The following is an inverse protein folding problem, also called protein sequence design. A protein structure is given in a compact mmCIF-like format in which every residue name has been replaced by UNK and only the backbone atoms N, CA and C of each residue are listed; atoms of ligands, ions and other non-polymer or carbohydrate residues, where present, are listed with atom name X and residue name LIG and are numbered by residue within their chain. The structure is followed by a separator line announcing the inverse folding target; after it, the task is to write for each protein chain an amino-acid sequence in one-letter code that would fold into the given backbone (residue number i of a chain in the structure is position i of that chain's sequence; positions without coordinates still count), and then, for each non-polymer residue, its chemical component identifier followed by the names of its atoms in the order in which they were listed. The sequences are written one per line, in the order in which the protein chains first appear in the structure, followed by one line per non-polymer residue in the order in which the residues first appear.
data_IF_625757092293
#
_entry.id   IF_625757092293
#
_cell.length_a   1.000
_cell.length_b   1.000
_cell.length_c   1.000
_cell.angle_alpha   90.00
_cell.angle_beta   90.00
_cell.angle_gamma   90.00
#
_symmetry.space_group_name_H-M   'P 1'
#
loop_
_entity.id
_entity.type
_entity.pdbx_description
1 polymer ?
#
# COMPACT_ATOMS: atom_id res chain seq x y z
N UNK A 1 -10.03 -3.19 10.25
CA UNK A 1 -8.62 -3.23 9.42
C UNK A 1 -8.41 -4.15 8.36
N UNK A 2 -7.54 -4.66 8.00
CA UNK A 2 -7.26 -5.33 6.95
C UNK A 2 -6.11 -6.47 6.98
N UNK A 3 -6.72 -7.55 7.47
CA UNK A 3 -5.86 -8.37 8.20
C UNK A 3 -5.46 -9.72 7.08
N UNK A 4 -4.16 -9.46 5.97
CA UNK A 4 -3.50 -10.72 5.55
C UNK A 4 -2.16 -11.05 5.62
N UNK A 5 -1.16 -10.07 5.48
CA UNK A 5 -0.02 -9.94 6.15
C UNK A 5 0.40 -10.74 7.36
N UNK A 6 1.26 -11.33 7.33
CA UNK A 6 1.84 -12.22 8.26
C UNK A 6 3.25 -12.03 8.92
N UNK A 7 4.17 -12.42 9.88
CA UNK A 7 5.25 -12.12 10.45
C UNK A 7 5.94 -12.73 9.16
N UNK A 8 5.83 -13.98 8.53
CA UNK A 8 6.78 -14.78 7.26
C UNK A 8 6.20 -14.36 6.06
N UNK A 9 5.02 -13.94 5.56
CA UNK A 9 4.28 -13.71 4.48
C UNK A 9 3.58 -12.26 4.12
N UNK A 10 4.15 -11.49 3.16
CA UNK A 10 3.83 -10.13 2.92
C UNK A 10 3.45 -10.13 1.41
N UNK A 11 4.66 -10.28 0.92
CA UNK A 11 4.37 -9.97 -0.84
C UNK A 11 3.89 -11.56 -1.51
N UNK A 12 4.63 -12.65 -0.38
CA UNK A 12 3.52 -13.99 -0.67
C UNK A 12 2.57 -13.95 0.17
N UNK A 13 1.10 -13.45 -0.79
CA UNK A 13 -0.23 -13.90 0.16
C UNK A 13 -0.37 -15.18 -0.04
N UNK A 14 -0.25 -16.28 -1.01
CA UNK A 14 -0.53 -17.52 -0.85
C UNK A 14 0.22 -18.37 -0.04
N UNK A 15 1.78 -17.89 0.80
CA UNK A 15 2.46 -18.21 1.95
C UNK A 15 1.79 -18.36 3.34
N UNK A 16 0.85 -17.30 3.48
CA UNK A 16 0.40 -17.21 5.01
C UNK A 16 -0.38 -18.62 5.19
N UNK A 17 -0.56 -18.73 7.05
CA UNK A 17 -0.46 -19.76 7.44
C UNK A 17 -1.37 -19.96 8.65
N UNK A 18 -2.18 -18.66 8.66
CA UNK A 18 -3.56 -18.45 9.72
C UNK A 18 -3.97 -19.38 9.34
N UNK A 19 -4.70 -20.07 10.32
CA UNK A 19 -5.65 -21.46 9.91
C UNK A 19 -7.01 -21.15 10.19
N UNK A 20 -8.02 -21.49 9.75
CA UNK A 20 -9.68 -21.28 10.38
C UNK A 20 -9.87 -22.90 10.03
N UNK A 21 -10.50 -23.40 10.84
CA UNK A 21 -10.90 -25.04 11.21
C UNK A 21 -12.09 -24.92 10.94
N UNK A 22 -13.37 -25.44 10.02
CA UNK A 22 -14.52 -25.76 10.04
C UNK A 22 -14.96 -26.24 11.57
N UNK A 23 -16.09 -26.27 12.42
CA UNK A 23 -16.49 -27.20 13.53
C UNK A 23 -17.94 -26.81 13.55
N UNK A 24 -18.80 -27.69 12.78
CA UNK A 24 -19.98 -27.01 12.56
C UNK A 24 -20.36 -25.96 12.06
N UNK A 25 -21.05 -24.87 12.87
CA UNK A 25 -21.84 -23.46 12.06
C UNK A 25 -20.47 -22.83 12.45
N UNK A 26 -19.38 -22.68 13.09
CA UNK A 26 -18.28 -22.08 13.27
C UNK A 26 -17.32 -22.38 12.67
N UNK A 27 -15.81 -21.44 12.74
CA UNK A 27 -14.41 -21.54 12.02
C UNK A 27 -13.99 -21.12 13.57
N UNK A 28 -12.83 -22.13 13.97
CA UNK A 28 -11.72 -21.84 14.47
C UNK A 28 -10.46 -21.20 13.95
N UNK A 29 -10.36 -20.35 14.35
CA UNK A 29 -9.07 -19.28 13.75
C UNK A 29 -8.16 -19.23 14.39
N UNK A 30 -6.44 -19.60 14.36
CA UNK A 30 -5.44 -19.78 14.31
C UNK A 30 -4.22 -18.84 14.00
N UNK A 31 -3.62 -18.34 14.16
CA UNK A 31 -2.08 -17.55 13.66
C UNK A 31 -2.06 -16.05 14.28
N UNK A 32 -1.26 -15.88 13.16
CA UNK A 32 -0.55 -14.07 13.71
C UNK A 32 -0.95 -13.51 12.11
N UNK A 33 -0.83 -12.18 12.27
CA UNK A 33 -1.04 -11.35 11.73
C UNK A 33 -0.10 -9.83 11.98
N UNK A 34 0.28 -9.58 10.92
CA UNK A 34 1.48 -8.37 10.95
C UNK A 34 1.07 -7.13 10.29
N UNK A 35 1.57 -5.65 10.47
CA UNK A 35 1.79 -4.42 9.79
C UNK A 35 0.16 -4.27 9.46
N UNK A 36 -0.75 -4.40 10.35
CA UNK A 36 -2.42 -3.92 10.41
C UNK A 36 -2.57 -2.78 10.62
N UNK A 37 -3.07 -2.13 9.80
CA UNK A 37 -3.17 -0.53 9.39
C UNK A 37 -4.70 -0.40 10.35
N UNK A 38 -4.82 0.21 11.20
CA UNK A 38 -5.97 0.66 12.06
C UNK A 38 -6.44 -0.57 12.91
N UNK A 39 -5.12 -1.28 13.11
CA UNK A 39 -5.45 -2.48 14.35
C UNK A 39 -5.65 -2.58 15.80
N UNK A 40 -5.19 -1.30 16.18
CA UNK A 40 -5.37 -1.06 17.41
C UNK A 40 -7.31 0.07 17.62
N UNK A 41 -7.56 0.37 16.71
CA UNK A 41 -8.71 1.53 16.50
C UNK A 41 -10.02 1.25 15.94
N UNK A 42 -9.74 0.08 14.77
CA UNK A 42 -10.79 -0.69 14.34
C UNK A 42 -12.30 -1.21 15.20
N UNK A 43 -13.24 -1.25 14.44
CA UNK A 43 -14.09 -1.91 15.14
C UNK A 43 -14.61 -3.36 14.47
N UNK A 44 -14.11 -3.68 13.48
CA UNK A 44 -13.88 -5.02 12.79
C UNK A 44 -13.12 -5.21 11.70
N UNK A 45 -12.74 -6.41 11.50
CA UNK A 45 -11.60 -7.12 10.33
C UNK A 45 -12.10 -7.36 9.28
N UNK A 46 -11.30 -7.03 8.51
CA UNK A 46 -11.03 -8.23 6.71
C UNK A 46 -10.08 -9.41 7.58
N UNK A 47 -10.28 -10.50 7.51
CA UNK A 47 -9.38 -11.76 7.99
C UNK A 47 -9.09 -12.48 6.38
N UNK A 48 -8.12 -12.71 5.77
CA UNK A 48 -7.76 -13.84 5.48
C UNK A 48 -7.49 -15.39 5.49
N UNK A 49 -7.71 -15.94 6.21
CA UNK A 49 -7.05 -17.54 6.60
C UNK A 49 -7.21 -18.60 5.41
N UNK A 50 -6.22 -19.66 5.85
CA UNK A 50 -6.10 -20.61 4.83
C UNK A 50 -7.23 -21.67 5.72
N UNK A 51 -8.17 -22.20 4.90
CA UNK A 51 -9.37 -23.04 5.37
C UNK A 51 -9.38 -24.66 4.51
N UNK A 52 -8.33 -24.64 3.68
CA UNK A 52 -8.38 -26.02 2.92
C UNK A 52 -6.55 -26.57 3.25
N UNK A 53 -7.36 -27.73 4.15
CA UNK A 53 -6.25 -28.76 4.89
C UNK A 53 -4.98 -29.33 3.80
N UNK A 54 -5.23 -29.40 2.46
CA UNK A 54 -4.38 -29.49 2.19
C UNK A 54 -3.17 -28.78 1.40
N UNK A 55 -1.81 -28.47 2.40
CA UNK A 55 -0.94 -27.04 1.70
C UNK A 55 -0.65 -27.26 0.42
N UNK A 56 -1.11 -28.19 -0.30
CA UNK A 56 -0.35 -28.28 -2.18
C UNK A 56 -1.91 -27.11 -3.16
N UNK A 57 -2.90 -27.10 -2.34
CA UNK A 57 -4.24 -26.84 -3.04
C UNK A 57 -3.87 -25.68 -3.45
N UNK A 58 -4.51 -25.06 -4.73
CA UNK A 58 -4.49 -24.15 -5.22
C UNK A 58 -4.52 -22.42 -4.32
N UNK A 59 -3.82 -21.42 -4.64
CA UNK A 59 -4.37 -20.38 -4.44
C UNK A 59 -5.98 -19.96 -4.04
N UNK A 60 -6.57 -20.15 -5.36
CA UNK A 60 -7.43 -19.57 -5.79
C UNK A 60 -8.68 -20.58 -5.10
N UNK A 61 -8.81 -21.49 -4.54
CA UNK A 61 -9.06 -22.57 -3.61
C UNK A 61 -8.81 -22.33 -1.97
N UNK A 62 -8.03 -22.17 -1.43
CA UNK A 62 -7.11 -22.37 -0.34
C UNK A 62 -7.77 -21.90 0.97
N UNK A 63 -8.26 -20.42 0.33
CA UNK A 63 -7.93 -19.52 1.35
C UNK A 63 -9.87 -19.00 1.72
N UNK A 64 -10.16 -18.76 2.67
CA UNK A 64 -11.88 -17.96 3.08
C UNK A 64 -11.17 -16.45 3.57
N UNK A 65 -12.25 -15.93 3.21
CA UNK A 65 -12.62 -14.31 4.12
C UNK A 65 -13.51 -14.64 4.93
N UNK A 66 -12.80 -13.59 5.68
CA UNK A 66 -14.08 -13.71 7.21
C UNK A 66 -14.15 -12.20 7.02
N UNK A 67 -15.31 -11.28 7.83
CA UNK A 67 -15.44 -10.18 8.44
C UNK A 67 -15.62 -10.47 10.00
N UNK A 68 -14.75 -9.90 11.03
CA UNK A 68 -14.50 -10.28 12.46
C UNK A 68 -14.83 -9.49 13.49
N UNK A 69 -15.91 -9.43 14.07
CA UNK A 69 -15.31 -8.13 15.34
C UNK A 69 -14.49 -8.11 15.97
N UNK A 70 -14.33 -6.58 16.20
CA UNK A 70 -12.96 -6.56 17.17
C UNK A 70 -12.60 -6.82 18.64
N UNK A 71 -14.11 -6.96 19.07
CA UNK A 71 -13.88 -7.44 20.74
C UNK A 71 -13.91 -8.84 20.21
N UNK A 72 -14.11 -10.13 19.30
CA UNK A 72 -14.11 -11.72 19.06
C UNK A 72 -13.33 -11.76 20.13
N UNK A 73 -13.77 -12.80 20.68
CA UNK A 73 -13.09 -13.54 22.11
C UNK A 73 -11.83 -14.54 21.57
N UNK A 74 -10.29 -14.24 21.80
CA UNK A 74 -9.50 -15.12 20.70
C UNK A 74 -8.92 -14.04 19.89
N UNK A 75 -8.97 -12.94 19.68
CA UNK A 75 -8.55 -11.41 19.19
C UNK A 75 -7.61 -11.13 19.90
N UNK A 76 -6.49 -10.96 19.96
CA UNK A 76 -5.61 -10.17 21.00
C UNK A 76 -5.00 -9.26 19.83
N UNK A 77 -4.85 -8.02 20.77
CA UNK A 77 -3.87 -6.45 19.54
C UNK A 77 -2.99 -6.76 20.06
N UNK A 78 -2.00 -6.63 19.59
CA UNK A 78 -0.49 -6.04 19.99
C UNK A 78 -0.09 -4.87 20.31
N UNK A 79 1.15 -4.37 20.91
CA UNK A 79 1.65 -2.80 20.86
C UNK A 79 1.35 -2.33 19.77
N UNK A 80 1.47 -0.78 19.55
CA UNK A 80 1.48 0.09 18.18
C UNK A 80 3.17 0.04 17.71
N UNK A 81 3.48 -0.46 16.63
CA UNK A 81 4.51 -0.43 15.68
C UNK A 81 5.14 1.46 15.96
N UNK A 82 6.65 1.26 16.07
CA UNK A 82 7.02 2.39 15.54
C UNK A 82 7.65 2.79 14.54
N UNK A 83 7.32 3.13 13.78
CA UNK A 83 7.97 2.84 12.06
C UNK A 83 8.29 4.04 11.69
N UNK A 84 9.07 4.45 11.08
CA UNK A 84 10.40 5.45 10.15
C UNK A 84 9.15 6.92 9.57
N UNK A 85 8.42 6.53 9.27
CA UNK A 85 7.38 7.15 8.87
C UNK A 85 5.73 7.00 8.78
N UNK A 86 4.84 8.01 8.55
CA UNK A 86 3.46 7.71 8.94
C UNK A 86 3.33 7.63 10.76
N UNK A 87 3.80 8.21 11.18
CA UNK A 87 3.94 7.59 12.42
C UNK A 87 2.71 7.71 13.66
N UNK A 88 1.63 8.99 12.47
CA UNK A 88 0.33 9.05 13.62
C UNK A 88 -0.50 8.01 12.95
N UNK A 89 -0.53 7.08 12.01
CA UNK A 89 -1.19 5.99 11.93
C UNK A 89 -0.69 4.78 12.90
N UNK A 90 -2.22 4.19 13.26
CA UNK A 90 -1.88 3.07 14.11
C UNK A 90 -2.50 1.85 13.19
N UNK A 91 -0.59 1.22 13.63
CA UNK A 91 -0.09 -0.24 12.92
C UNK A 91 0.00 -1.29 14.07
N UNK A 92 -0.14 -2.36 13.71
CA UNK A 92 0.15 -3.70 14.74
C UNK A 92 -0.21 -4.94 14.40
N UNK A 93 0.80 -5.79 15.43
CA UNK A 93 0.57 -7.28 15.07
C UNK A 93 -0.77 -7.50 15.46
N UNK A 94 -1.38 -8.67 15.20
CA UNK A 94 -3.20 -9.22 15.53
C UNK A 94 -2.61 -10.76 16.15
N UNK A 95 -2.90 -11.01 17.06
CA UNK A 95 -3.25 -12.76 16.99
C UNK A 95 -4.70 -13.33 17.33
N UNK A 96 -4.57 -14.33 16.98
CA UNK A 96 -6.17 -14.86 16.66
C UNK A 96 -5.21 -16.51 17.66
N UNK A 97 -6.13 -16.60 18.92
CA UNK A 97 -6.23 -18.01 19.48
C UNK A 97 -7.21 -18.64 19.97
N UNK A 98 -7.51 -19.58 19.38
CA UNK A 98 -8.67 -20.12 19.00
C UNK A 98 -9.65 -19.46 19.18
N UNK A 99 -9.98 -18.46 18.29
CA UNK A 99 -10.57 -17.43 18.37
C UNK A 99 -12.63 -18.01 17.39
N UNK A 100 -12.99 -17.99 17.86
CA UNK A 100 -14.42 -18.52 16.83
C UNK A 100 -15.01 -17.81 16.43
N UNK A 101 -15.22 -17.74 15.43
CA UNK A 101 -16.15 -17.42 14.04
C UNK A 101 -17.11 -18.17 13.16
N UNK A 102 -18.67 -17.22 13.43
CA UNK A 102 -19.40 -18.20 13.08
C UNK A 102 -19.25 -18.16 11.38
N UNK A 103 -20.14 -19.31 10.50
CA UNK A 103 -19.97 -19.48 9.31
C UNK A 103 -20.77 -18.46 8.46
N UNK A 104 -21.60 -17.73 8.91
CA UNK A 104 -22.00 -16.03 8.17
C UNK A 104 -21.18 -14.94 8.35
N UNK A 105 -20.21 -15.39 9.02
CA UNK A 105 -19.26 -14.23 8.82
C UNK A 105 -18.35 -14.48 7.61
N UNK A 106 -18.36 -15.65 7.00
CA UNK A 106 -17.57 -15.88 5.78
C UNK A 106 -17.96 -14.76 4.42
N UNK A 107 -17.20 -14.39 4.00
CA UNK A 107 -17.65 -13.19 2.83
C UNK A 107 -17.42 -14.01 1.66
N UNK A 108 -18.57 -14.49 0.96
CA UNK A 108 -18.42 -15.06 -0.44
C UNK A 108 -18.53 -16.30 0.10
N UNK A 109 -17.98 -17.24 -0.68
CA UNK A 109 -18.06 -18.97 -0.34
C UNK A 109 -16.45 -19.47 0.25
N UNK A 110 -16.55 -20.28 1.27
CA UNK A 110 -15.32 -21.42 1.45
C UNK A 110 -14.41 -21.33 -0.24
N UNK A 111 -13.03 -20.95 -0.01
CA UNK A 111 -12.28 -21.04 -0.88
C UNK A 111 -11.93 -19.56 -1.73
N UNK A 112 -12.99 -18.71 -1.87
CA UNK A 112 -12.83 -17.93 -2.41
C UNK A 112 -12.12 -16.11 -2.42
N UNK A 113 -11.34 -17.10 -0.71
CA UNK A 113 -10.42 -15.73 -0.09
C UNK A 113 -9.74 -15.03 -0.94
N UNK A 114 -9.10 -15.83 -1.35
CA UNK A 114 -7.83 -14.95 -2.44
C UNK A 114 -8.41 -14.39 -3.42
N UNK A 115 -9.30 -15.20 -4.10
CA UNK A 115 -10.30 -14.09 -5.44
C UNK A 115 -10.45 -12.77 -4.44
N UNK A 116 -11.08 -12.52 -3.60
CA UNK A 116 -11.49 -11.09 -2.82
C UNK A 116 -10.30 -10.74 -2.15
N UNK A 117 -9.98 -11.00 -1.85
CA UNK A 117 -8.87 -10.72 -1.49
C UNK A 117 -7.20 -9.59 -2.62
N UNK A 118 -7.58 -10.30 -3.49
CA UNK A 118 -6.74 -9.70 -5.03
C UNK A 118 -7.53 -8.87 -6.01
N UNK A 119 -8.87 -9.02 -5.70
CA UNK A 119 -9.60 -7.85 -6.23
C UNK A 119 -10.12 -6.80 -5.66
N UNK A 120 -9.77 -6.53 -4.51
CA UNK A 120 -9.80 -5.33 -3.04
C UNK A 120 -8.49 -4.70 -3.77
N UNK A 121 -7.85 -5.81 -3.66
CA UNK A 121 -6.29 -4.38 -4.51
C UNK A 121 -6.36 -3.57 -5.55
N UNK A 122 -6.91 -4.27 -6.27
CA UNK A 122 -7.38 -3.56 -7.86
C UNK A 122 -8.45 -2.01 -7.42
N UNK A 123 -8.92 -1.94 -6.62
CA UNK A 123 -9.44 -1.19 -6.18
C UNK A 123 -8.81 -0.20 -5.48
N UNK A 124 -8.00 -0.50 -4.25
CA UNK A 124 -7.55 0.08 -3.07
C UNK A 124 -5.90 1.14 -4.04
N UNK A 125 -5.58 0.24 -4.93
CA UNK A 125 -4.26 0.81 -5.41
C UNK A 125 -4.25 2.00 -6.11
N UNK A 126 -4.98 2.47 -6.81
CA UNK A 126 -5.54 4.28 -7.36
C UNK A 126 -5.46 4.65 -6.42
N UNK A 127 -6.19 4.43 -5.18
CA UNK A 127 -6.36 5.62 -3.90
C UNK A 127 -4.61 5.62 -3.13
N UNK A 128 -4.25 4.94 -2.96
CA UNK A 128 -2.50 4.44 -2.84
C UNK A 128 -1.50 5.44 -3.62
N UNK A 129 -1.79 5.28 -4.74
CA UNK A 129 -0.83 5.94 -6.15
C UNK A 129 -1.20 7.54 -5.69
N UNK A 130 -2.64 7.71 -5.39
CA UNK A 130 -3.39 9.18 -5.19
C UNK A 130 -2.76 9.92 -3.90
N UNK A 131 -2.41 9.41 -2.68
CA UNK A 131 -1.70 9.57 -1.22
C UNK A 131 -0.04 9.52 -1.87
N UNK A 132 0.32 8.82 -2.83
CA UNK A 132 1.77 8.89 -2.60
C UNK A 132 2.04 10.72 -3.87
N UNK A 133 0.85 9.99 -4.51
CA UNK A 133 1.02 11.58 -5.61
C UNK A 133 0.67 13.62 -4.42
N UNK A 134 0.19 13.17 -3.55
CA UNK A 134 -0.43 14.26 -2.56
C UNK A 134 0.82 14.46 -1.71
N UNK A 135 1.34 13.64 -1.63
CA UNK A 135 2.87 13.75 -0.79
C UNK A 135 4.06 14.67 -1.54
N UNK A 136 3.97 13.75 -2.63
CA UNK A 136 4.82 14.05 -3.84
C UNK A 136 4.69 15.75 -4.33
N UNK A 137 3.27 16.30 -4.58
CA UNK A 137 2.91 17.67 -4.62
C UNK A 137 3.46 18.34 -3.42
N UNK A 138 3.38 17.86 -2.42
CA UNK A 138 3.56 18.56 -1.06
C UNK A 138 5.26 19.08 -0.59
N UNK A 139 5.58 17.57 -1.32
CA UNK A 139 7.39 17.44 -1.56
C UNK A 139 7.66 19.36 -2.55
N UNK A 140 6.89 19.31 -3.80
CA UNK A 140 7.18 20.08 -4.81
C UNK A 140 7.06 21.72 -4.46
N UNK A 141 5.98 21.67 -3.65
CA UNK A 141 5.17 23.04 -3.43
C UNK A 141 6.09 23.58 -2.20
N UNK A 142 6.79 22.87 -1.07
CA UNK A 142 7.74 22.81 -0.09
C UNK A 142 8.97 23.49 -0.83
N UNK A 143 9.44 22.97 -1.81
CA UNK A 143 10.39 22.87 -2.00
C UNK A 143 10.69 24.55 -3.06
N UNK A 144 10.19 24.14 -3.90
CA UNK A 144 9.36 25.26 -5.00
C UNK A 144 9.69 26.84 -4.13
N UNK A 145 8.42 26.94 -2.87
CA UNK A 145 8.19 27.92 -2.25
C UNK A 145 10.17 28.56 -1.01
N UNK A 146 10.33 27.50 -1.11
CA UNK A 146 11.94 27.72 -0.42
C UNK A 146 12.76 28.59 -0.94
N UNK A 147 13.01 27.81 -2.39
CA UNK A 147 13.68 27.72 -3.72
C UNK A 147 13.48 29.76 -4.22
N UNK A 148 12.33 29.98 -4.25
CA UNK A 148 12.22 31.26 -4.50
C UNK A 148 12.04 32.51 -3.52
N UNK A 149 12.74 32.12 -2.37
CA UNK A 149 12.85 32.80 -1.16
C UNK A 149 14.42 33.00 -0.81
N UNK A 150 14.98 31.51 -1.00
CA UNK A 150 16.43 31.35 -0.14
C UNK A 150 17.75 32.14 -1.32
N UNK A 151 18.40 32.87 -0.94
CA UNK A 151 19.76 33.47 -1.87
C UNK A 151 21.13 32.59 -1.64
N UNK A 152 22.04 32.46 -2.53
CA UNK A 152 23.21 31.75 -2.72
C UNK A 152 24.24 32.62 -3.66
N UNK A 153 25.23 32.45 -3.82
CA UNK A 153 25.98 33.22 -5.02
C UNK A 153 25.38 34.25 -5.86
N UNK A 154 24.59 35.38 -4.53
CA UNK A 154 23.67 36.52 -5.32
C UNK A 154 22.73 36.55 -5.63
N UNK A 155 21.95 35.39 -6.21
CA UNK A 155 20.88 35.17 -6.85
C UNK A 155 19.88 34.44 -5.68
N UNK A 156 18.40 34.17 -6.29
CA UNK A 156 17.75 32.96 -6.08
C UNK A 156 18.11 31.63 -6.14
N UNK A 157 18.08 30.58 -5.39
CA UNK A 157 18.30 29.20 -5.57
C UNK A 157 17.53 28.62 -6.84
N UNK A 158 16.45 29.00 -6.95
CA UNK A 158 15.44 28.38 -8.12
C UNK A 158 16.48 29.42 -9.39
N UNK A 159 17.56 30.13 -9.58
CA UNK A 159 18.14 30.64 -10.63
C UNK A 159 19.12 29.79 -11.10
N UNK A 160 19.65 29.25 -10.28
CA UNK A 160 20.40 28.26 -10.17
C UNK A 160 20.03 27.23 -11.23
N UNK A 161 20.37 26.68 -12.48
CA UNK A 161 19.98 25.76 -13.27
C UNK A 161 19.70 24.44 -12.49
N UNK A 162 20.58 24.00 -12.10
CA UNK A 162 20.53 22.99 -10.86
C UNK A 162 19.15 22.61 -10.58
N UNK A 163 18.51 23.33 -9.82
CA UNK A 163 17.76 23.84 -8.94
C UNK A 163 16.42 23.28 -9.61
N UNK A 164 16.31 24.76 -10.89
CA UNK A 164 15.43 24.64 -11.78
C UNK A 164 15.24 23.51 -12.11
N UNK A 165 16.02 22.41 -12.61
CA UNK A 165 16.14 21.21 -13.14
C UNK A 165 15.46 19.90 -12.54
N UNK A 166 15.71 20.36 -10.74
CA UNK A 166 14.79 19.45 -9.98
C UNK A 166 13.43 19.49 -9.97
N UNK A 167 13.16 20.94 -9.82
CA UNK A 167 11.82 21.26 -9.91
C UNK A 167 10.97 20.36 -11.01
N UNK A 168 11.45 20.75 -12.48
CA UNK A 168 11.07 20.53 -13.35
C UNK A 168 10.53 19.18 -13.59
N UNK A 169 11.77 18.31 -13.21
CA UNK A 169 11.63 16.87 -12.95
C UNK A 169 10.46 16.40 -11.70
N UNK A 170 10.40 16.73 -10.78
CA UNK A 170 9.19 16.51 -9.75
C UNK A 170 8.14 17.16 -10.35
N UNK A 171 7.65 18.21 -11.19
CA UNK A 171 6.70 18.27 -11.75
C UNK A 171 6.27 17.24 -12.90
N UNK A 172 7.16 16.90 -14.16
CA UNK A 172 6.91 15.67 -14.94
C UNK A 172 6.64 14.41 -14.04
N UNK A 173 7.11 14.36 -13.19
CA UNK A 173 6.83 12.89 -12.59
C UNK A 173 5.54 13.03 -11.72
N UNK A 174 5.07 14.07 -10.72
CA UNK A 174 3.96 14.13 -10.07
C UNK A 174 2.91 14.78 -11.05
N UNK A 175 3.06 14.52 -12.48
CA UNK A 175 1.99 15.21 -13.18
C UNK A 175 1.46 13.77 -14.16
N UNK A 176 2.70 12.75 -14.38
CA UNK A 176 2.49 11.69 -15.30
C UNK A 176 2.34 10.71 -14.07
N UNK A 177 2.41 10.82 -12.69
CA UNK A 177 2.10 9.79 -12.05
C UNK A 177 0.25 10.51 -11.74
N UNK A 178 -0.04 11.62 -11.76
CA UNK A 178 -1.33 11.44 -11.38
C UNK A 178 -2.59 11.87 -12.60
N UNK A 179 -2.05 11.53 -13.73
CA UNK A 179 -2.54 11.07 -15.00
C UNK A 179 -3.08 9.55 -14.86
N UNK A 180 -1.87 8.55 -14.73
CA UNK A 180 -1.83 6.92 -14.73
C UNK A 180 -3.10 7.07 -13.53
N UNK A 181 -3.01 7.60 -12.66
CA UNK A 181 -3.81 7.16 -11.15
C UNK A 181 -5.22 7.41 -11.30
N UNK A 182 -5.56 8.69 -12.23
CA UNK A 182 -6.79 9.00 -12.61
C UNK A 182 -7.17 7.58 -13.55
N UNK A 183 -6.57 7.60 -14.72
CA UNK A 183 -7.16 6.24 -15.64
C UNK A 183 -7.19 5.35 -14.87
N UNK A 184 -6.27 4.86 -13.93
CA UNK A 184 -6.81 3.51 -13.59
C UNK A 184 -8.20 3.22 -12.68
N UNK A 185 -8.38 4.54 -11.94
CA UNK A 185 -9.56 4.96 -11.03
C UNK A 185 -11.17 4.95 -12.05
N UNK A 186 -10.92 5.79 -13.10
CA UNK A 186 -11.19 6.08 -14.28
C UNK A 186 -12.07 4.32 -14.67
N UNK A 187 -11.17 3.61 -14.91
CA UNK A 187 -11.25 2.41 -15.78
C UNK A 187 -11.89 1.12 -14.52
N UNK A 188 -11.88 1.21 -13.69
CA UNK A 188 -12.87 0.74 -11.97
C UNK A 188 -13.85 1.30 -11.95
N UNK A 189 -14.11 2.42 -12.35
CA UNK A 189 -15.62 2.98 -12.03
C UNK A 189 -15.75 2.91 -13.23
N UNK A 190 -16.07 2.37 -14.66
CA UNK A 190 -16.26 1.85 -15.88
C UNK A 190 -16.22 0.49 -15.46
N UNK A 191 -16.48 -0.23 -14.79
CA UNK A 191 -16.50 -1.36 -14.54
C UNK A 191 -15.20 -2.10 -14.80
N UNK A 192 -14.45 -1.69 -15.41
CA UNK A 192 -12.97 -2.11 -16.27
C UNK A 192 -12.35 -3.14 -15.80
N UNK A 193 -11.51 -3.72 -16.31
CA UNK A 193 -10.15 -4.29 -15.46
C UNK A 193 -9.48 -3.61 -15.53
N UNK A 194 -8.84 -3.04 -14.40
CA UNK A 194 -7.83 -1.95 -14.39
C UNK A 194 -6.18 -2.44 -14.17
N UNK A 195 -6.01 -3.51 -13.59
CA UNK A 195 -4.65 -4.31 -12.98
C UNK A 195 -3.81 -3.49 -13.37
N UNK A 196 -3.35 -3.37 -15.05
CA UNK A 196 -2.25 -2.95 -15.46
C UNK A 196 -2.16 -1.74 -14.83
N UNK A 197 -3.19 -0.84 -14.97
CA UNK A 197 -2.91 0.88 -14.94
C UNK A 197 -2.94 1.20 -13.63
N UNK A 198 -3.53 0.05 -12.30
CA UNK A 198 -3.13 0.18 -11.30
C UNK A 198 -2.06 0.24 -10.99
N UNK A 199 -1.30 -1.05 -11.26
CA UNK A 199 0.27 -1.29 -11.02
C UNK A 199 1.47 -0.26 -11.11
N UNK A 200 0.96 0.24 -12.43
CA UNK A 200 1.25 0.79 -13.36
C UNK A 200 1.81 2.66 -12.22
N UNK A 201 0.27 2.73 -12.16
CA UNK A 201 0.17 4.26 -10.76
C UNK A 201 0.79 4.09 -9.85
N UNK A 202 0.38 2.89 -9.27
CA UNK A 202 1.47 2.73 -7.68
C UNK A 202 2.58 2.15 -7.79
N UNK A 203 3.18 1.98 -8.90
CA UNK A 203 5.05 1.91 -9.15
C UNK A 203 5.03 2.92 -9.27
N UNK A 204 4.74 4.20 -10.17
CA UNK A 204 5.14 5.43 -10.42
C UNK A 204 5.27 6.34 -9.35
N UNK A 205 3.83 6.42 -9.06
CA UNK A 205 3.58 7.06 -7.82
C UNK A 205 4.44 6.94 -6.49
N UNK A 206 4.48 5.49 -6.40
CA UNK A 206 5.55 5.72 -5.31
C UNK A 206 7.07 5.97 -5.28
N UNK A 207 7.62 5.60 -6.38
CA UNK A 207 9.03 6.04 -6.86
C UNK A 207 9.42 7.54 -7.03
N UNK A 208 8.12 8.07 -7.77
CA UNK A 208 8.18 9.80 -7.52
C UNK A 208 8.24 10.50 -6.32
N UNK A 209 7.28 9.74 -5.67
CA UNK A 209 7.15 10.66 -4.30
C UNK A 209 8.43 10.91 -3.58
N UNK A 210 9.14 9.51 -3.58
CA UNK A 210 10.13 9.19 -2.67
C UNK A 210 11.40 10.02 -3.35
N UNK A 211 11.55 9.71 -4.69
CA UNK A 211 12.47 11.19 -5.29
C UNK A 211 12.24 12.94 -5.14
N UNK A 212 10.76 13.10 -5.23
CA UNK A 212 10.41 14.15 -4.58
C UNK A 212 10.82 14.32 -2.92
N UNK A 213 10.21 13.74 -2.21
CA UNK A 213 11.04 14.14 -1.12
C UNK A 213 12.27 13.88 -0.71
N UNK A 214 13.07 13.19 -1.04
CA UNK A 214 14.43 13.53 -0.81
C UNK A 214 15.20 14.97 -1.70
N UNK A 215 14.56 15.02 -3.05
CA UNK A 215 15.02 16.02 -3.72
C UNK A 215 14.30 17.61 -3.25
N UNK A 216 13.41 17.75 -2.19
CA UNK A 216 12.70 18.72 -1.39
C UNK A 216 13.72 18.81 -0.33
N UNK A 217 14.16 17.87 0.30
CA UNK A 217 15.32 17.76 1.58
C UNK A 217 16.15 18.58 0.89
N UNK A 218 16.91 17.80 -0.48
CA UNK A 218 18.22 18.06 -0.78
C UNK A 218 18.19 20.13 -1.03
N UNK A 219 16.82 20.55 -1.92
CA UNK A 219 16.56 21.82 -2.26
C UNK A 219 16.68 22.90 -1.02
N UNK A 220 16.21 22.12 0.10
CA UNK A 220 16.13 23.36 1.51
C UNK A 220 17.78 22.48 2.01
N UNK A 221 18.47 21.98 2.09
CA UNK A 221 19.93 22.11 2.11
C UNK A 221 19.64 21.72 3.55
N UNK A 222 20.69 22.07 4.51
CA UNK A 222 20.84 22.13 5.88
C UNK A 222 19.53 22.07 6.56
N UNK A 223 19.07 23.36 5.96
CA UNK A 223 17.46 22.74 6.76
C UNK A 223 16.56 21.72 6.81
N UNK A 224 16.77 21.37 5.55
CA UNK A 224 15.89 20.08 5.08
C UNK A 224 16.12 19.02 5.88
N UNK A 225 17.33 19.07 6.55
CA UNK A 225 17.31 17.68 7.00
C UNK A 225 17.37 18.19 8.50
N UNK A 226 16.48 19.21 9.21
CA UNK A 226 16.16 19.51 10.32
C UNK A 226 14.80 19.51 10.86
N UNK A 227 14.01 18.84 11.95
CA UNK A 227 12.65 18.94 11.93
C UNK A 227 11.62 20.24 12.25
N UNK A 228 12.76 21.30 12.46
CA UNK A 228 11.68 22.38 12.46
C UNK A 228 11.05 22.43 10.87
N UNK A 229 11.68 22.47 9.90
CA UNK A 229 11.15 21.71 8.17
C UNK A 229 10.59 21.09 7.96
N UNK A 230 9.70 21.00 7.35
CA UNK A 230 8.27 20.07 6.68
C UNK A 230 9.13 18.77 6.04
N UNK A 231 9.76 19.06 5.41
CA UNK A 231 10.21 18.20 4.16
C UNK A 231 10.84 16.87 5.10
N UNK A 232 11.94 16.90 5.44
CA UNK A 232 12.01 15.10 6.65
C UNK A 232 11.04 14.40 7.05
N UNK A 233 10.00 15.08 7.07
CA UNK A 233 8.60 14.18 7.27
C UNK A 233 7.89 13.71 6.60
N UNK A 234 8.49 14.62 4.73
CA UNK A 234 7.88 13.92 3.79
C UNK A 234 8.81 12.23 3.22
N UNK A 235 10.17 13.28 3.77
CA UNK A 235 10.89 11.89 3.13
C UNK A 235 10.87 10.57 3.61
N UNK A 236 10.54 10.24 5.11
CA UNK A 236 10.17 9.50 6.05
C UNK A 236 8.81 8.52 5.26
N UNK A 237 8.06 9.83 5.83
CA UNK A 237 6.45 9.13 4.90
C UNK A 237 6.28 8.61 3.66
N UNK A 238 7.43 9.36 2.52
CA UNK A 238 7.50 8.56 1.15
C UNK A 238 7.51 6.98 1.45
N UNK A 239 9.01 6.62 2.02
CA UNK A 239 8.92 5.40 1.88
C UNK A 239 7.87 4.40 1.89
N UNK A 240 7.10 4.24 2.83
CA UNK A 240 6.15 3.34 2.84
C UNK A 240 5.14 3.09 1.32
N UNK A 241 5.19 4.03 0.58
CA UNK A 241 4.59 3.84 -0.68
C UNK A 241 4.93 2.60 -1.30
N UNK A 242 6.54 2.14 -1.34
CA UNK A 242 7.41 1.77 -2.10
C UNK A 242 7.22 0.17 -1.41
N UNK A 243 6.70 0.31 -0.33
CA UNK A 243 6.21 -1.18 0.53
C UNK A 243 4.86 -1.68 0.38
N UNK A 244 4.22 -1.12 1.02
CA UNK A 244 2.45 -1.80 1.72
C UNK A 244 1.99 -2.33 -0.10
N UNK A 245 0.73 -2.35 0.02
CA UNK A 245 -0.27 -2.57 -0.93
C UNK A 245 0.76 -3.05 -2.16
N UNK A 246 1.58 -4.31 -1.84
CA UNK A 246 2.44 -4.74 -3.48
C UNK A 246 3.73 -3.80 -3.47
N UNK A 247 4.62 -4.58 -3.06
CA UNK A 247 6.30 -3.66 -3.03
C UNK A 247 6.18 -3.06 -4.89
N UNK A 248 7.76 -2.06 -4.69
CA UNK A 248 7.80 -1.91 -5.53
C UNK A 248 8.58 -2.82 -7.17
N UNK A 249 8.65 -4.42 -6.71
CA UNK A 249 9.06 -5.11 -7.61
C UNK A 249 7.72 -5.81 -7.42
N UNK A 250 6.67 -6.19 -6.61
CA UNK A 250 5.67 -6.92 -7.18
C UNK A 250 4.52 -6.32 -7.96
N UNK A 251 4.63 -5.20 -7.65
CA UNK A 251 3.94 -3.87 -9.21
C UNK A 251 4.60 -4.46 -10.21
N UNK A 252 6.15 -4.36 -10.30
CA UNK A 252 6.80 -4.80 -11.78
C UNK A 252 6.65 -6.08 -11.79
N UNK A 253 6.03 -6.98 -11.09
CA UNK A 253 5.72 -8.47 -11.47
C UNK A 253 4.73 -8.24 -12.52
N UNK A 254 4.13 -7.44 -11.68
CA UNK A 254 2.26 -7.67 -12.11
C UNK A 254 2.21 -6.94 -13.54
N UNK A 255 2.71 -5.76 -13.65
CA UNK A 255 2.84 -4.94 -14.87
C UNK A 255 3.57 -6.13 -16.22
N UNK A 256 4.61 -6.84 -16.48
CA UNK A 256 5.09 -8.07 -16.67
C UNK A 256 4.26 -9.00 -17.53
N UNK A 257 3.41 -9.47 -16.39
CA UNK A 257 2.76 -10.76 -16.62
C UNK A 257 1.14 -10.19 -17.47
N UNK A 258 0.82 -8.64 -17.13
CA UNK A 258 0.07 -8.19 -17.67
C UNK A 258 0.65 -8.13 -19.23
N UNK A 259 1.54 -7.28 -19.83
CA UNK A 259 1.80 -7.21 -20.76
C UNK A 259 2.26 -8.58 -21.70
N UNK A 260 2.41 -9.36 -20.89
CA UNK A 260 2.88 -11.00 -21.79
C UNK A 260 1.36 -11.67 -21.62
N UNK A 261 0.28 -11.42 -21.33
CA UNK A 261 -1.06 -11.66 -21.33
C UNK A 261 -1.39 -10.63 -22.74
N UNK A 262 -1.40 -9.71 -22.33
CA UNK A 262 -1.54 -8.53 -23.52
C UNK A 262 -1.24 -9.35 -24.92
N UNK A 263 0.16 -9.50 -25.26
CA UNK A 263 0.63 -9.43 -26.33
C UNK A 263 0.59 -10.83 -26.67
N UNK A 264 0.62 -12.10 -26.11
CA UNK A 264 -0.31 -13.31 -26.39
C UNK A 264 -1.75 -12.86 -27.15
N UNK A 265 -2.54 -12.38 -26.80
CA UNK A 265 -4.09 -11.94 -26.76
C UNK A 265 -3.97 -11.12 -27.88
N UNK A 266 -3.20 -10.82 -28.51
CA UNK A 266 -3.08 -10.17 -29.61
C UNK A 266 -3.63 -8.40 -29.44
N UNK A 267 -3.50 -7.95 -28.26
CA UNK A 267 -4.17 -6.89 -27.80
C UNK A 267 -3.15 -5.62 -27.20
N UNK A 268 -1.83 -5.61 -27.67
CA UNK A 268 -0.55 -4.74 -27.02
C UNK A 268 -1.16 -3.28 -27.66
#
# INVERSE_FOLDING_TARGET
GYCVTEPAAGSDVAGIKTRAVKKGDEYIVNGQKMWITNGGVANWFFLLARTHPDPKAPASKAFTAFAIEADNQGLIRGRKEWNMGQRASDTRGITFEDMRVPAANVLGKEGDGFKIAMLVFDKTRPAVAAGAVGLARRAFEEATQYSLQRKTMGKLIAEHQAVAFMLAEMAIGIESARLVTHLSAWQIDKGEKNTYFASIAKALAADVANKAATDAVQIFGGNGFNSEYPVEKLMRDAKIYQIYEGTAQIQRLIISREIFSRAKSGNL
#
